data_IF_419227986836
#
_entry.id   IF_419227986836
#
_cell.length_a   1.000
_cell.length_b   1.000
_cell.length_c   1.000
_cell.angle_alpha   90.00
_cell.angle_beta   90.00
_cell.angle_gamma   90.00
#
_symmetry.space_group_name_H-M   'P 1'
#
loop_
_entity.id
_entity.type
_entity.pdbx_description
1 polymer ?
#
# COMPACT_ATOMS: atom_id res chain seq x y z
N UNK A 1 20.92 41.16 62.46
CA UNK A 1 22.49 40.01 62.85
C UNK A 1 22.90 39.63 61.47
N UNK A 2 24.00 40.51 61.13
CA UNK A 2 24.72 40.70 59.32
C UNK A 2 25.10 39.18 59.40
N UNK A 3 24.73 38.40 57.87
CA UNK A 3 24.82 37.08 57.68
C UNK A 3 26.52 36.40 58.16
N UNK A 4 27.64 37.25 58.10
CA UNK A 4 28.97 37.30 57.78
C UNK A 4 29.09 37.07 59.26
N UNK A 5 28.35 37.25 60.44
CA UNK A 5 28.98 37.27 61.50
C UNK A 5 28.99 35.72 62.39
N UNK A 6 27.44 34.86 61.25
CA UNK A 6 27.36 33.83 61.71
C UNK A 6 27.97 32.68 61.26
N UNK A 7 28.57 32.94 60.24
CA UNK A 7 29.80 32.25 59.23
C UNK A 7 31.35 32.38 59.85
N UNK A 8 31.34 33.25 60.76
CA UNK A 8 32.68 33.58 61.32
C UNK A 8 32.75 32.72 62.27
N UNK A 9 31.40 32.81 63.37
CA UNK A 9 31.72 31.16 64.17
C UNK A 9 31.74 29.81 63.80
N UNK A 10 30.94 29.85 62.78
CA UNK A 10 31.22 28.18 62.42
C UNK A 10 32.20 27.85 62.18
N UNK A 11 33.36 28.56 61.23
CA UNK A 11 34.93 28.34 61.17
C UNK A 11 35.75 27.98 62.05
N UNK A 12 35.44 28.30 63.69
CA UNK A 12 35.94 27.81 64.88
C UNK A 12 35.90 26.57 65.14
N UNK A 13 35.16 25.88 64.61
CA UNK A 13 34.89 24.38 64.58
C UNK A 13 35.21 23.31 63.71
N UNK A 14 36.39 24.47 62.69
CA UNK A 14 37.14 23.52 61.63
C UNK A 14 38.23 22.88 61.99
N UNK A 15 38.77 21.96 61.82
CA UNK A 15 40.23 21.79 61.90
C UNK A 15 41.42 23.13 61.56
N UNK A 16 42.62 23.23 61.39
CA UNK A 16 43.34 24.34 61.16
C UNK A 16 44.03 24.35 59.82
N UNK A 17 43.65 23.55 59.05
CA UNK A 17 44.10 23.29 57.72
C UNK A 17 42.76 23.61 56.45
N UNK A 18 41.83 23.55 57.19
CA UNK A 18 40.26 23.81 56.03
C UNK A 18 39.81 25.07 56.40
N UNK A 19 40.05 25.50 57.64
CA UNK A 19 40.08 27.08 58.07
C UNK A 19 40.92 28.05 57.60
N UNK A 20 41.85 27.65 57.19
CA UNK A 20 43.10 28.54 56.32
C UNK A 20 42.30 28.79 54.71
N UNK A 21 41.96 27.20 54.59
CA UNK A 21 41.81 27.01 52.87
C UNK A 21 40.11 27.92 52.86
N UNK A 22 39.29 27.86 54.02
CA UNK A 22 38.12 28.73 53.89
C UNK A 22 38.30 30.32 54.21
N UNK A 23 39.32 30.53 54.73
CA UNK A 23 39.51 32.47 54.66
C UNK A 23 40.43 32.57 53.48
N UNK A 24 41.22 31.83 52.58
CA UNK A 24 41.64 32.61 51.59
C UNK A 24 40.47 32.79 50.25
N UNK A 25 39.85 31.36 50.13
CA UNK A 25 38.75 31.55 49.33
C UNK A 25 37.96 32.56 49.50
N UNK A 26 37.86 33.38 50.94
CA UNK A 26 37.28 34.45 50.89
C UNK A 26 37.63 36.00 50.61
N UNK A 27 39.55 35.81 50.94
CA UNK A 27 39.57 36.78 50.73
C UNK A 27 39.85 36.95 48.70
N UNK A 28 40.09 35.76 48.05
CA UNK A 28 39.66 35.82 46.70
C UNK A 28 38.75 35.50 45.92
N UNK A 29 37.30 35.93 46.61
CA UNK A 29 36.19 36.44 45.95
C UNK A 29 35.33 38.04 46.87
N UNK A 30 36.27 38.82 46.99
CA UNK A 30 36.27 40.35 47.33
C UNK A 30 36.70 40.67 45.61
N UNK A 31 36.00 41.31 44.72
CA UNK A 31 36.39 42.01 43.82
C UNK A 31 37.21 42.92 44.22
N UNK A 32 38.36 43.44 43.38
CA UNK A 32 39.10 44.09 43.34
C UNK A 32 38.35 45.92 42.80
N UNK A 33 38.71 46.73 43.53
CA UNK A 33 37.59 47.82 43.25
C UNK A 33 38.62 48.34 41.87
N UNK A 34 38.21 49.01 40.46
CA UNK A 34 38.43 49.42 39.52
C UNK A 34 38.91 50.49 39.60
N UNK A 35 40.55 51.05 38.72
CA UNK A 35 40.92 52.66 38.99
C UNK A 35 40.19 53.47 38.53
N UNK A 36 40.28 54.43 38.75
CA UNK A 36 40.08 55.75 38.28
C UNK A 36 39.83 56.00 37.12
N UNK A 37 38.75 56.84 36.65
CA UNK A 37 38.55 56.79 34.93
C UNK A 37 39.74 57.75 34.10
N UNK A 38 40.16 57.09 33.42
CA UNK A 38 41.21 57.66 32.12
C UNK A 38 39.80 58.24 31.31
N UNK A 39 39.72 59.66 31.01
CA UNK A 39 38.24 59.77 29.48
C UNK A 39 39.56 59.57 28.11
N UNK A 40 39.06 59.03 28.35
CA UNK A 40 38.90 58.31 26.43
C UNK A 40 37.63 57.98 25.83
N UNK A 41 37.38 57.82 24.24
CA UNK A 41 36.47 58.69 23.96
C UNK A 41 34.84 57.78 24.01
N UNK A 42 33.62 58.80 23.69
CA UNK A 42 32.66 57.73 23.72
C UNK A 42 32.92 56.88 22.39
N UNK A 43 32.65 55.89 22.46
CA UNK A 43 32.42 54.86 21.87
C UNK A 43 30.86 54.89 21.61
N UNK A 44 30.58 54.76 20.59
CA UNK A 44 29.06 55.36 20.43
C UNK A 44 28.64 53.82 20.71
N UNK A 45 27.84 53.41 21.47
CA UNK A 45 27.23 51.97 21.60
C UNK A 45 26.44 52.01 19.95
N UNK A 46 26.85 51.27 19.33
CA UNK A 46 26.20 50.78 17.75
C UNK A 46 25.06 50.03 18.29
N UNK A 47 23.92 50.56 17.90
CA UNK A 47 22.69 51.11 18.23
C UNK A 47 22.18 49.06 18.53
N UNK A 48 21.67 48.61 19.44
CA UNK A 48 21.07 47.56 20.06
C UNK A 48 20.33 46.66 18.59
N UNK A 49 19.56 47.59 17.63
CA UNK A 49 19.33 47.21 16.47
C UNK A 49 20.07 46.25 15.47
N UNK A 50 21.57 47.22 15.23
CA UNK A 50 22.93 46.36 14.80
C UNK A 50 22.89 45.16 14.76
N UNK A 51 23.10 44.89 16.42
CA UNK A 51 23.13 43.47 16.68
C UNK A 51 22.44 42.66 16.99
N UNK A 52 21.14 42.54 17.11
CA UNK A 52 19.38 41.77 16.98
C UNK A 52 19.88 41.82 15.35
N UNK A 53 19.81 42.74 14.27
CA UNK A 53 19.99 42.25 12.77
C UNK A 53 21.38 41.62 12.34
N UNK A 54 22.16 42.04 13.24
CA UNK A 54 23.45 40.66 12.93
C UNK A 54 23.29 39.49 13.25
N UNK A 55 22.41 39.11 14.70
CA UNK A 55 21.96 37.91 15.08
C UNK A 55 21.00 37.17 13.95
N UNK A 56 20.26 37.84 13.55
CA UNK A 56 19.23 37.43 12.50
C UNK A 56 19.61 36.82 11.50
N UNK A 57 20.94 38.12 11.02
CA UNK A 57 21.51 37.99 9.65
C UNK A 57 22.38 36.46 9.75
N UNK A 58 22.64 36.10 11.21
CA UNK A 58 23.79 34.85 11.24
C UNK A 58 22.70 33.72 11.28
N UNK A 59 21.40 33.59 11.96
CA UNK A 59 20.37 32.65 11.78
C UNK A 59 19.64 32.44 10.61
N UNK A 60 19.53 33.40 9.41
CA UNK A 60 19.30 32.94 8.59
C UNK A 60 20.15 32.42 7.50
N UNK A 61 21.37 32.60 7.34
CA UNK A 61 22.46 32.25 6.92
C UNK A 61 23.01 30.56 7.60
N UNK A 62 22.86 30.39 8.73
CA UNK A 62 22.57 28.98 9.43
C UNK A 62 21.41 28.15 8.73
N UNK A 63 20.64 28.84 8.59
CA UNK A 63 19.16 28.19 8.12
C UNK A 63 19.31 27.64 6.66
N UNK A 64 20.16 28.91 5.77
CA UNK A 64 20.24 28.43 4.45
C UNK A 64 21.58 27.46 3.86
N UNK A 65 22.30 27.80 5.12
CA UNK A 65 23.38 26.96 5.12
C UNK A 65 22.66 25.44 5.29
N UNK A 66 21.96 24.79 6.37
CA UNK A 66 21.23 23.32 6.72
C UNK A 66 20.11 22.95 5.30
N UNK A 67 19.46 24.25 4.89
CA UNK A 67 18.56 23.93 3.53
C UNK A 67 19.71 23.72 2.14
N UNK A 68 20.58 24.22 2.38
CA UNK A 68 21.56 23.89 0.97
C UNK A 68 22.32 22.11 1.28
N UNK A 69 22.80 22.03 2.91
CA UNK A 69 23.11 20.76 2.92
C UNK A 69 21.95 19.54 2.38
N UNK A 70 20.59 20.00 3.23
CA UNK A 70 19.49 18.80 3.50
C UNK A 70 19.33 18.60 1.39
N UNK A 71 19.45 20.08 0.51
CA UNK A 71 19.40 20.24 -0.90
C UNK A 71 20.36 19.08 -1.39
N UNK A 72 21.42 19.45 -0.86
CA UNK A 72 22.90 18.47 -1.32
C UNK A 72 22.73 16.68 -0.91
N UNK A 73 21.92 16.42 0.23
CA UNK A 73 21.71 15.07 0.84
C UNK A 73 20.47 14.59 -0.38
N UNK A 74 19.75 15.49 -0.71
CA UNK A 74 18.47 15.49 -1.08
C UNK A 74 18.83 15.21 -2.86
N UNK A 75 19.82 15.64 -3.14
CA UNK A 75 20.26 15.10 -4.40
C UNK A 75 19.74 14.00 -5.00
N UNK A 76 19.30 13.85 -5.96
CA UNK A 76 19.12 12.38 -6.64
C UNK A 76 20.32 12.06 -7.13
N UNK A 77 20.70 10.73 -6.32
CA UNK A 77 22.01 9.91 -6.64
C UNK A 77 21.53 9.00 -7.83
N UNK A 78 22.86 8.52 -8.45
CA UNK A 78 22.28 7.04 -9.42
C UNK A 78 22.16 5.98 -8.24
N UNK A 79 23.11 5.96 -7.13
CA UNK A 79 23.02 5.00 -5.80
C UNK A 79 22.05 4.89 -5.35
N UNK A 80 21.05 6.03 -5.10
CA UNK A 80 19.73 6.12 -4.00
C UNK A 80 18.66 5.30 -4.87
N UNK A 81 18.56 5.48 -6.76
CA UNK A 81 17.93 5.03 -7.53
C UNK A 81 18.06 3.50 -7.55
N UNK A 82 19.52 3.04 -7.40
CA UNK A 82 19.41 1.78 -7.66
C UNK A 82 18.98 0.94 -6.17
N UNK A 83 19.44 1.41 -5.09
CA UNK A 83 19.21 1.23 -3.85
C UNK A 83 17.43 1.30 -3.87
N UNK A 84 16.91 2.36 -4.11
CA UNK A 84 15.02 2.46 -4.34
C UNK A 84 14.78 1.02 -4.94
N UNK A 85 15.47 0.57 -6.31
CA UNK A 85 14.87 -0.19 -7.18
C UNK A 85 15.19 -1.68 -6.57
N UNK A 86 16.12 -2.00 -5.97
CA UNK A 86 16.56 -3.07 -5.08
C UNK A 86 15.73 -3.36 -4.21
N UNK A 87 15.12 -2.08 -3.09
CA UNK A 87 14.29 -2.31 -2.10
C UNK A 87 12.93 -2.93 -3.01
N UNK A 88 12.77 -2.23 -3.60
CA UNK A 88 11.32 -2.34 -4.30
C UNK A 88 11.29 -4.52 -5.03
N UNK A 89 12.21 -4.37 -5.48
CA UNK A 89 12.66 -5.85 -5.66
C UNK A 89 12.57 -6.65 -4.56
N UNK A 90 13.21 -6.30 -3.61
CA UNK A 90 13.14 -7.22 -2.42
C UNK A 90 11.71 -7.73 -1.74
N UNK A 91 11.19 -6.06 -1.43
CA UNK A 91 9.68 -6.50 -1.22
C UNK A 91 8.85 -6.70 -1.97
N UNK A 92 8.90 -6.99 -3.45
CA UNK A 92 7.97 -8.08 -3.98
C UNK A 92 8.56 -9.17 -4.11
N UNK A 93 9.70 -9.93 -3.92
CA UNK A 93 10.14 -11.59 -3.23
C UNK A 93 9.44 -11.61 -1.72
N UNK A 94 9.21 -10.61 -1.16
CA UNK A 94 8.52 -10.79 0.15
C UNK A 94 6.90 -10.53 0.41
N UNK A 95 6.36 -10.43 -1.14
CA UNK A 95 4.95 -10.42 -1.06
C UNK A 95 4.60 -9.37 -0.58
N UNK A 96 5.22 -7.80 -0.72
CA UNK A 96 4.25 -6.87 -0.70
C UNK A 96 4.28 -5.77 -1.55
N UNK A 97 3.42 -6.18 -2.36
CA UNK A 97 3.30 -5.32 -4.10
C UNK A 97 3.02 -3.91 -4.24
N UNK A 98 2.10 -3.56 -3.19
CA UNK A 98 1.60 -2.66 -3.37
C UNK A 98 2.85 -1.89 -2.43
N UNK A 99 3.52 -1.64 -1.54
CA UNK A 99 4.91 -1.46 -1.35
C UNK A 99 5.88 -1.69 -1.97
N UNK A 100 6.38 -2.81 -2.58
CA UNK A 100 7.35 -2.43 -3.69
C UNK A 100 7.40 -1.58 -4.75
N UNK A 101 5.61 -1.38 -5.40
CA UNK A 101 5.08 -0.20 -6.17
C UNK A 101 5.46 0.99 -5.90
N UNK A 102 5.08 1.18 -4.70
CA UNK A 102 5.44 2.44 -4.05
C UNK A 102 6.89 3.26 -3.76
N UNK A 103 7.63 2.16 -3.86
CA UNK A 103 9.02 2.35 -3.62
C UNK A 103 9.67 2.55 -4.89
N UNK A 104 8.64 1.55 -5.95
CA UNK A 104 9.23 1.76 -7.44
C UNK A 104 8.96 3.19 -7.55
N UNK A 105 7.70 3.64 -7.59
CA UNK A 105 7.48 5.25 -7.90
C UNK A 105 8.08 6.24 -6.63
N UNK A 106 8.88 5.58 -6.03
CA UNK A 106 9.44 6.95 -5.54
C UNK A 106 11.22 7.03 -6.32
N UNK A 107 11.68 6.04 -6.80
CA UNK A 107 12.69 5.13 -7.58
C UNK A 107 13.10 6.02 -9.25
N UNK A 108 11.51 6.17 -9.55
CA UNK A 108 10.92 6.72 -10.97
C UNK A 108 10.92 8.12 -10.78
N UNK A 109 10.69 9.13 -9.32
CA UNK A 109 10.91 10.11 -9.27
C UNK A 109 11.56 10.71 -9.32
N UNK A 110 12.87 10.04 -8.24
CA UNK A 110 13.86 10.10 -8.33
C UNK A 110 15.12 10.11 -9.68
N UNK A 111 14.88 9.01 -10.45
CA UNK A 111 15.55 9.12 -11.50
C UNK A 111 15.24 10.30 -12.43
N UNK A 112 13.94 10.73 -12.86
CA UNK A 112 13.84 12.09 -13.56
C UNK A 112 14.62 13.03 -13.85
N UNK A 113 15.25 13.38 -12.30
CA UNK A 113 15.81 14.33 -12.00
C UNK A 113 17.34 13.60 -12.41
N UNK A 114 17.80 12.69 -13.17
CA UNK A 114 19.13 12.20 -13.51
C UNK A 114 19.13 12.01 -15.16
N UNK A 115 20.41 12.09 -15.95
CA UNK A 115 20.81 11.71 -17.52
C UNK A 115 19.78 10.36 -17.67
N UNK A 116 19.43 10.06 -18.67
CA UNK A 116 18.99 8.90 -19.12
C UNK A 116 20.28 7.97 -19.20
N UNK A 117 20.97 8.20 -19.75
CA UNK A 117 22.33 7.01 -19.62
C UNK A 117 22.85 6.90 -18.33
N UNK A 118 22.61 7.55 -17.64
CA UNK A 118 23.45 6.63 -16.27
C UNK A 118 22.80 5.22 -15.88
N UNK A 119 21.58 5.07 -16.42
CA UNK A 119 21.29 3.67 -15.67
C UNK A 119 21.61 3.14 -17.47
N UNK A 120 21.88 1.60 -16.84
CA UNK A 120 22.22 0.13 -17.32
C UNK A 120 21.02 -0.18 -17.76
N UNK A 121 19.90 -0.34 -16.83
CA UNK A 121 18.77 -1.14 -16.87
C UNK A 121 17.66 -0.09 -16.83
N UNK A 122 16.69 0.48 -17.64
CA UNK A 122 16.06 1.07 -17.93
C UNK A 122 14.76 0.98 -16.85
N UNK A 123 13.99 2.03 -15.59
CA UNK A 123 13.55 1.50 -15.02
C UNK A 123 12.35 1.72 -15.29
N UNK A 124 11.32 0.65 -16.09
CA UNK A 124 10.55 0.65 -16.89
C UNK A 124 9.53 0.05 -15.84
N UNK A 125 8.11 0.45 -16.16
CA UNK A 125 6.57 -0.47 -14.88
C UNK A 125 7.11 -1.16 -15.71
N UNK A 126 6.93 -1.36 -17.09
CA UNK A 126 6.72 -3.01 -17.90
C UNK A 126 7.39 -3.82 -17.05
N UNK A 127 8.56 -3.78 -16.92
CA UNK A 127 9.49 -4.72 -16.21
C UNK A 127 9.60 -4.81 -14.65
N UNK A 128 8.99 -3.99 -14.04
CA UNK A 128 8.46 -4.30 -12.59
C UNK A 128 6.93 -5.45 -12.71
N UNK A 129 5.96 -4.62 -13.82
CA UNK A 129 5.03 -5.55 -13.93
C UNK A 129 5.50 -7.31 -14.48
N UNK A 130 6.29 -7.30 -15.19
CA UNK A 130 6.86 -8.61 -15.67
C UNK A 130 7.14 -9.23 -14.38
N UNK A 131 8.13 -8.59 -13.51
CA UNK A 131 8.38 -9.54 -12.16
C UNK A 131 7.35 -9.73 -11.48
N UNK A 132 6.46 -8.58 -10.80
CA UNK A 132 5.17 -9.13 -10.54
C UNK A 132 4.75 -10.04 -10.98
N UNK A 133 4.56 -10.45 -12.42
CA UNK A 133 3.71 -11.67 -12.78
C UNK A 133 4.14 -12.49 -12.74
N UNK A 134 5.46 -12.57 -13.11
CA UNK A 134 6.22 -14.31 -12.60
C UNK A 134 6.51 -14.50 -11.04
N UNK A 135 6.25 -13.37 -10.16
CA UNK A 135 6.46 -13.67 -8.77
C UNK A 135 5.36 -14.38 -8.43
N UNK A 136 4.10 -14.26 -9.02
CA UNK A 136 2.51 -15.10 -9.54
C UNK A 136 2.42 -15.96 -10.28
N UNK A 137 3.79 -16.41 -10.58
CA UNK A 137 3.71 -17.92 -11.32
C UNK A 137 3.18 -17.64 -12.75
N UNK A 138 2.62 -16.68 -13.23
CA UNK A 138 2.30 -16.17 -14.72
C UNK A 138 2.81 -16.27 -15.65
N UNK A 139 2.63 -16.82 -16.70
CA UNK A 139 3.11 -17.01 -17.95
C UNK A 139 2.45 -16.40 -19.04
N UNK A 140 2.97 -14.94 -19.72
CA UNK A 140 1.28 -13.99 -20.20
C UNK A 140 2.07 -13.79 -21.44
N UNK A 141 1.49 -13.53 -22.79
CA UNK A 141 1.95 -13.46 -23.89
C UNK A 141 1.11 -12.98 -24.58
N UNK A 142 1.31 -11.72 -25.54
CA UNK A 142 0.60 -11.14 -26.79
C UNK A 142 -0.70 -10.59 -25.92
N UNK A 143 -1.78 -10.19 -26.27
CA UNK A 143 -3.16 -9.57 -25.40
C UNK A 143 -3.47 -9.91 -23.99
N UNK A 144 -3.23 -11.13 -23.77
CA UNK A 144 -3.22 -11.77 -22.31
C UNK A 144 -2.18 -10.77 -21.63
N UNK A 145 -1.02 -10.80 -22.07
CA UNK A 145 0.09 -9.90 -21.21
C UNK A 145 -0.28 -8.51 -21.17
N UNK A 146 -0.77 -7.82 -22.23
CA UNK A 146 -1.54 -6.43 -22.57
C UNK A 146 -2.64 -5.99 -21.48
N UNK A 147 -3.64 -6.82 -21.63
CA UNK A 147 -4.35 -6.39 -20.29
C UNK A 147 -4.57 -6.80 -19.10
N UNK A 148 -3.44 -8.20 -18.35
CA UNK A 148 -2.79 -8.00 -17.57
C UNK A 148 -1.88 -7.40 -16.86
N UNK A 149 -1.67 -6.49 -17.83
CA UNK A 149 -0.37 -5.60 -17.42
C UNK A 149 -1.06 -3.72 -16.93
N UNK A 150 -2.41 -4.17 -17.87
CA UNK A 150 -3.04 -2.63 -17.54
C UNK A 150 -4.00 -2.79 -16.02
N UNK A 151 -4.65 -4.38 -15.81
CA UNK A 151 -5.04 -4.63 -14.52
C UNK A 151 -4.16 -4.80 -13.12
N UNK A 152 -2.96 -4.97 -13.13
CA UNK A 152 -1.70 -4.99 -12.15
C UNK A 152 -1.41 -3.78 -12.03
N UNK A 153 -1.70 -2.41 -12.87
CA UNK A 153 -0.94 -1.44 -12.65
C UNK A 153 -2.29 -0.37 -12.09
N UNK A 154 -3.13 -0.89 -12.54
CA UNK A 154 -4.32 -0.51 -12.00
C UNK A 154 -4.63 -0.65 -10.71
N UNK A 155 -5.08 -2.03 -10.31
CA UNK A 155 -4.86 -2.27 -8.72
C UNK A 155 -3.94 -1.97 -8.22
N UNK A 156 -2.17 -1.98 -8.51
CA UNK A 156 -1.62 -1.02 -7.51
C UNK A 156 -1.98 0.85 -7.25
N UNK A 157 -2.22 1.49 -8.28
CA UNK A 157 -2.27 2.81 -8.64
C UNK A 157 -3.73 2.74 -7.85
N UNK A 158 -4.70 2.13 -8.01
CA UNK A 158 -5.94 1.78 -6.91
C UNK A 158 -6.19 1.83 -5.56
N UNK A 159 -4.94 0.77 -5.29
CA UNK A 159 -4.31 0.50 -4.14
C UNK A 159 -4.07 1.19 -3.46
N UNK A 160 -2.84 1.99 -3.79
CA UNK A 160 -1.89 3.31 -3.36
C UNK A 160 -2.73 4.39 -3.02
N UNK A 161 -3.81 4.85 -4.41
CA UNK A 161 -4.26 5.61 -3.89
C UNK A 161 -5.74 6.19 -2.70
N UNK A 162 -6.52 4.99 -2.80
CA UNK A 162 -7.31 4.59 -1.21
C UNK A 162 -6.62 4.11 -0.18
N UNK A 163 -5.46 4.26 -0.49
CA UNK A 163 -4.68 4.27 1.04
C UNK A 163 -4.59 3.04 1.41
N UNK A 164 -4.75 1.70 0.68
CA UNK A 164 -5.10 0.36 0.91
C UNK A 164 -3.83 -0.09 1.84
N UNK A 165 -4.12 -1.04 2.71
CA UNK A 165 -2.55 -0.77 3.68
C UNK A 165 -1.96 -2.15 3.14
N UNK A 166 -0.30 -1.95 3.19
CA UNK A 166 0.58 -2.67 2.14
C UNK A 166 0.89 -3.93 2.24
N UNK A 167 0.60 -4.38 2.93
CA UNK A 167 0.10 -6.06 3.05
C UNK A 167 -1.35 -6.63 2.29
N UNK A 168 -2.46 -5.43 1.58
CA UNK A 168 -3.00 -5.79 0.67
C UNK A 168 -2.82 -6.69 0.07
N UNK A 169 -3.61 -7.89 -0.81
CA UNK A 169 -3.48 -8.77 -1.50
C UNK A 169 -4.48 -8.94 -2.46
N UNK A 170 -5.27 -8.28 -2.49
CA UNK A 170 -6.12 -8.38 -3.46
C UNK A 170 -6.87 -7.11 -3.70
N UNK A 171 -7.35 -6.43 -4.85
CA UNK A 171 -7.62 -5.14 -4.93
C UNK A 171 -8.83 -5.02 -5.85
N UNK A 172 -9.90 -4.21 -5.31
CA UNK A 172 -10.88 -3.87 -6.28
C UNK A 172 -11.60 -2.94 -6.56
N UNK A 173 -11.75 -3.02 -8.05
CA UNK A 173 -12.35 -2.07 -8.69
C UNK A 173 -13.19 -1.58 -9.94
N UNK A 174 -13.89 -0.58 -10.43
CA UNK A 174 -14.90 -0.60 -11.72
C UNK A 174 -14.27 -0.43 -12.42
N UNK A 175 -14.40 -0.54 -13.66
CA UNK A 175 -13.45 -0.46 -14.77
C UNK A 175 -14.69 -0.86 -15.85
N UNK A 176 -14.89 -0.03 -17.04
CA UNK A 176 -16.00 -0.55 -18.01
C UNK A 176 -14.89 -1.48 -19.33
N UNK A 177 -15.61 -2.43 -19.98
CA UNK A 177 -14.63 -3.00 -20.51
C UNK A 177 -14.45 -3.13 -21.74
N UNK A 178 -15.52 -1.76 -22.28
CA UNK A 178 -15.17 -0.62 -23.83
C UNK A 178 -14.16 0.24 -23.41
N UNK A 179 -14.16 0.67 -22.42
CA UNK A 179 -12.68 1.70 -21.94
C UNK A 179 -11.37 0.98 -22.29
N UNK A 180 -11.19 -0.51 -21.67
CA UNK A 180 -9.97 -1.08 -21.91
C UNK A 180 -9.47 -1.19 -22.89
N UNK A 181 -10.85 -1.56 -23.94
CA UNK A 181 -10.50 -2.24 -25.08
C UNK A 181 -10.04 -1.35 -26.28
N UNK A 182 -10.78 0.11 -25.46
CA UNK A 182 -10.46 1.20 -26.69
C UNK A 182 -9.10 1.90 -26.15
N UNK A 183 -8.59 2.17 -24.89
CA UNK A 183 -7.24 2.02 -24.40
C UNK A 183 -6.19 1.37 -24.59
N UNK A 184 -6.41 -0.08 -25.06
CA UNK A 184 -5.07 -1.13 -25.72
C UNK A 184 -5.05 -1.29 -27.05
N UNK A 185 -6.12 -0.93 -27.56
CA UNK A 185 -6.37 -0.90 -29.19
C UNK A 185 -7.36 0.15 -29.76
N UNK A 186 -6.90 1.20 -30.01
CA UNK A 186 -7.69 2.25 -30.54
C UNK A 186 -7.93 2.35 -31.73
N UNK A 187 -6.69 1.40 -32.55
CA UNK A 187 -6.85 1.35 -34.11
C UNK A 187 -7.70 0.08 -34.34
N UNK A 188 -8.19 -0.51 -33.45
CA UNK A 188 -9.06 -1.84 -33.26
C UNK A 188 -10.43 -1.59 -33.90
N UNK A 189 -11.23 -2.00 -34.97
CA UNK A 189 -12.81 -1.80 -34.54
C UNK A 189 -13.33 -2.46 -33.11
N UNK A 190 -14.58 -1.26 -32.41
CA UNK A 190 -14.78 -1.44 -31.58
C UNK A 190 -15.06 -2.95 -30.37
N UNK A 191 -15.66 -4.35 -31.98
CA UNK A 191 -16.19 -5.52 -31.61
C UNK A 191 -15.17 -6.44 -31.58
N UNK A 192 -13.84 -6.08 -32.28
CA UNK A 192 -12.67 -6.72 -32.47
C UNK A 192 -11.96 -6.61 -30.89
N UNK A 193 -11.66 -5.25 -30.64
CA UNK A 193 -11.06 -5.25 -29.18
C UNK A 193 -12.00 -5.63 -28.29
N UNK A 194 -13.22 -5.72 -28.16
CA UNK A 194 -14.35 -6.26 -27.44
C UNK A 194 -13.65 -7.74 -27.08
N UNK A 195 -13.63 -8.40 -28.72
CA UNK A 195 -13.57 -9.71 -28.46
C UNK A 195 -12.16 -10.40 -27.65
N UNK A 196 -11.29 -9.53 -28.23
CA UNK A 196 -10.01 -10.25 -27.58
C UNK A 196 -9.93 -9.68 -26.17
N UNK A 197 -10.49 -8.54 -25.61
CA UNK A 197 -10.43 -8.37 -24.24
C UNK A 197 -11.42 -9.49 -23.47
N UNK A 198 -12.20 -9.93 -23.85
CA UNK A 198 -13.12 -11.18 -23.43
C UNK A 198 -12.34 -12.16 -23.31
N UNK A 199 -11.51 -12.70 -24.44
CA UNK A 199 -10.89 -13.78 -24.52
C UNK A 199 -9.61 -13.78 -23.68
N UNK A 200 -8.96 -13.09 -23.39
CA UNK A 200 -7.93 -12.38 -22.18
C UNK A 200 -8.58 -12.53 -21.18
N UNK A 201 -9.51 -11.95 -20.90
CA UNK A 201 -10.20 -11.93 -19.26
C UNK A 201 -10.52 -13.20 -18.83
N UNK A 202 -11.15 -14.16 -20.10
CA UNK A 202 -11.08 -15.72 -19.38
C UNK A 202 -10.38 -16.31 -19.16
N UNK A 203 -8.79 -15.82 -20.22
CA UNK A 203 -7.66 -16.68 -19.54
C UNK A 203 -6.64 -16.43 -17.92
N UNK A 204 -7.37 -14.96 -17.88
CA UNK A 204 -7.01 -14.28 -16.32
C UNK A 204 -7.64 -14.77 -15.65
N UNK A 205 -8.71 -15.30 -15.71
CA UNK A 205 -10.15 -15.74 -14.45
C UNK A 205 -9.41 -17.19 -14.49
N UNK A 206 -9.13 -18.11 -15.42
CA UNK A 206 -8.69 -19.76 -15.41
C UNK A 206 -7.23 -19.56 -14.63
N UNK A 207 -6.22 -18.19 -15.07
CA UNK A 207 -5.23 -18.04 -14.56
C UNK A 207 -5.05 -18.30 -12.71
N UNK A 208 -6.52 -17.22 -12.43
CA UNK A 208 -6.74 -17.15 -11.22
C UNK A 208 -6.19 -15.67 -10.87
N UNK A 209 -5.43 -14.72 -11.87
CA UNK A 209 -5.25 -13.58 -11.84
C UNK A 209 -6.15 -12.38 -11.12
N UNK A 210 -7.65 -12.56 -11.80
CA UNK A 210 -8.31 -11.99 -12.02
C UNK A 210 -9.97 -12.73 -11.16
N UNK A 211 -10.84 -11.62 -10.57
CA UNK A 211 -12.45 -12.53 -11.06
C UNK A 211 -13.24 -11.07 -11.33
N UNK A 212 -13.95 -11.39 -12.15
CA UNK A 212 -14.83 -10.70 -13.02
C UNK A 212 -16.56 -10.58 -12.81
N UNK A 213 -17.09 -9.40 -12.80
CA UNK A 213 -18.61 -9.53 -12.70
C UNK A 213 -18.98 -8.55 -13.27
N UNK A 214 -19.78 -8.57 -13.85
CA UNK A 214 -21.14 -7.02 -14.80
C UNK A 214 -21.42 -6.31 -13.77
N UNK A 215 -21.59 -5.45 -13.76
CA UNK A 215 -22.63 -4.22 -12.41
C UNK A 215 -23.56 -4.02 -13.62
N UNK A 216 -24.81 -3.53 -12.90
CA UNK A 216 -25.75 -3.18 -13.44
C UNK A 216 -25.74 -1.94 -12.54
N UNK A 217 -25.83 -0.68 -13.52
CA UNK A 217 -25.50 0.34 -12.66
C UNK A 217 -26.85 1.06 -12.19
N UNK A 218 -26.71 2.09 -11.89
CA UNK A 218 -28.15 2.91 -10.72
C UNK A 218 -29.21 4.09 -11.79
N UNK A 219 -28.44 3.54 -12.90
CA UNK A 219 -29.67 4.47 -13.78
C UNK A 219 -31.14 4.51 -13.53
N UNK A 220 -31.33 5.83 -13.94
CA UNK A 220 -33.26 5.64 -13.64
C UNK A 220 -33.69 6.28 -14.62
N UNK A 221 -35.06 5.80 -15.53
CA UNK A 221 -35.74 6.57 -16.23
C UNK A 221 -36.26 7.72 -15.75
N UNK A 222 -36.08 8.83 -16.98
CA UNK A 222 -36.26 10.49 -16.02
C UNK A 222 -37.91 10.29 -16.07
N UNK A 223 -38.82 9.97 -16.96
CA UNK A 223 -39.86 10.02 -17.14
C UNK A 223 -40.66 8.98 -15.82
N UNK A 224 -40.53 7.88 -15.27
CA UNK A 224 -41.12 6.46 -14.99
C UNK A 224 -40.03 6.54 -13.35
N UNK A 225 -38.59 7.06 -13.40
CA UNK A 225 -38.03 6.53 -12.09
C UNK A 225 -37.74 4.91 -11.83
N UNK A 226 -37.73 4.04 -12.57
CA UNK A 226 -37.51 2.84 -12.47
C UNK A 226 -36.27 2.69 -12.96
N UNK A 227 -35.37 1.83 -12.37
CA UNK A 227 -33.89 1.49 -12.84
C UNK A 227 -34.01 0.77 -13.99
N UNK A 228 -33.27 1.86 -15.35
CA UNK A 228 -32.89 1.18 -16.65
C UNK A 228 -32.26 -0.15 -16.49
N UNK A 229 -31.54 -0.76 -15.52
CA UNK A 229 -31.00 -1.97 -15.80
C UNK A 229 -29.80 -1.91 -16.47
N UNK A 230 -29.08 -0.89 -17.18
CA UNK A 230 -28.41 -0.90 -17.54
C UNK A 230 -26.72 -1.57 -17.11
N UNK A 231 -25.37 -2.15 -17.76
CA UNK A 231 -24.73 -2.67 -17.43
C UNK A 231 -23.74 -1.70 -17.49
N UNK A 232 -23.32 -0.91 -16.16
CA UNK A 232 -22.11 0.13 -16.57
C UNK A 232 -21.00 -0.30 -16.35
N UNK A 233 -20.69 -1.00 -16.19
CA UNK A 233 -19.24 -1.55 -16.10
C UNK A 233 -18.76 -3.13 -15.52
N UNK A 234 -17.78 -3.34 -15.85
CA UNK A 234 -17.37 -4.54 -15.09
C UNK A 234 -16.88 -4.71 -13.46
N UNK A 235 -16.99 -4.86 -12.66
CA UNK A 235 -16.37 -5.25 -11.35
C UNK A 235 -15.13 -6.12 -11.19
N UNK A 236 -13.55 -5.81 -11.28
CA UNK A 236 -12.58 -6.04 -11.21
C UNK A 236 -11.63 -6.22 -10.29
N UNK A 237 -11.69 -7.89 -9.24
CA UNK A 237 -10.76 -8.16 -8.52
C UNK A 237 -9.62 -8.62 -8.97
N UNK A 238 -8.47 -7.91 -8.63
CA UNK A 238 -6.77 -8.30 -9.38
C UNK A 238 -6.07 -8.66 -7.93
N UNK A 239 -5.45 -10.16 -8.30
CA UNK A 239 -4.77 -10.78 -7.11
C UNK A 239 -3.55 -9.91 -7.55
N UNK A 240 -2.32 -9.80 -5.99
CA UNK A 240 -1.08 -8.92 -6.35
C UNK A 240 -0.10 -9.84 -5.62
N UNK A 241 -0.14 -11.13 -4.86
CA UNK A 241 -0.22 -12.14 -4.19
C UNK A 241 0.15 -13.40 -4.93
N UNK A 242 0.38 -14.54 -4.95
CA UNK A 242 0.51 -15.67 -4.97
C UNK A 242 -0.96 -16.39 -4.37
N UNK A 243 -1.52 -17.19 -5.11
CA UNK A 243 -2.84 -17.77 -5.02
C UNK A 243 -3.65 -17.39 -6.00
N UNK A 244 -5.07 -17.74 -6.12
CA UNK A 244 -6.49 -17.15 -6.97
C UNK A 244 -6.81 -16.07 -6.41
N UNK A 245 -7.36 -15.07 -7.10
CA UNK A 245 -8.58 -14.05 -6.96
C UNK A 245 -9.71 -14.39 -6.79
N UNK A 246 -9.99 -14.44 -5.44
CA UNK A 246 -11.22 -14.36 -4.44
C UNK A 246 -12.51 -14.19 -5.00
N UNK A 247 -14.14 -14.72 -5.66
CA UNK A 247 -15.52 -14.49 -6.29
C UNK A 247 -15.20 -12.94 -5.54
N UNK A 248 -15.99 -12.08 -6.10
CA UNK A 248 -16.24 -10.63 -5.65
C UNK A 248 -17.84 -11.26 -5.38
N UNK A 249 -17.74 -10.48 -3.84
CA UNK A 249 -19.31 -10.69 -3.13
C UNK A 249 -20.23 -9.75 -3.55
N UNK A 250 -22.06 -10.04 -2.89
CA UNK A 250 -22.84 -9.34 -3.82
C UNK A 250 -22.76 -7.70 -3.26
N UNK A 251 -22.06 -7.41 -2.32
CA UNK A 251 -21.74 -6.10 -1.73
C UNK A 251 -20.79 -5.53 -2.42
N UNK A 252 -19.57 -6.54 -3.07
CA UNK A 252 -18.49 -5.31 -3.77
C UNK A 252 -19.27 -5.00 -4.94
N UNK A 253 -20.34 -6.19 -5.52
CA UNK A 253 -21.14 -5.74 -7.03
C UNK A 253 -21.81 -4.73 -6.78
N UNK A 254 -22.56 -4.82 -5.47
CA UNK A 254 -23.20 -3.75 -5.13
C UNK A 254 -23.10 -1.96 -4.66
N UNK A 255 -21.98 -2.27 -4.60
CA UNK A 255 -21.41 -0.98 -4.06
C UNK A 255 -21.39 0.35 -5.09
N UNK A 256 -21.65 1.35 -4.75
CA UNK A 256 -21.60 2.55 -5.67
C UNK A 256 -20.80 2.90 -6.05
N UNK A 257 -19.76 2.65 -7.04
CA UNK A 257 -18.25 2.55 -7.91
C UNK A 257 -18.52 3.67 -8.15
N UNK A 258 -19.65 4.30 -9.09
CA UNK A 258 -20.10 5.00 -10.01
C UNK A 258 -21.24 5.62 -9.19
N UNK A 259 -21.27 6.93 -10.21
CA UNK A 259 -22.69 7.45 -10.35
C UNK A 259 -22.77 7.79 -11.57
N UNK A 260 -23.30 6.57 -12.39
CA UNK A 260 -23.67 6.93 -13.56
C UNK A 260 -24.77 8.19 -14.08
N UNK A 261 -26.29 8.55 -12.84
CA UNK A 261 -26.76 9.42 -13.42
C UNK A 261 -25.92 10.38 -13.47
N UNK A 262 -24.58 11.18 -12.98
CA UNK A 262 -23.68 12.09 -12.77
C UNK A 262 -22.61 12.11 -14.26
N UNK A 263 -22.75 10.90 -15.01
CA UNK A 263 -21.84 10.52 -15.64
C UNK A 263 -22.51 10.89 -17.22
N UNK A 264 -24.02 10.38 -16.61
CA UNK A 264 -24.66 10.91 -18.35
C UNK A 264 -25.04 11.94 -18.33
N UNK A 265 -25.30 12.61 -17.25
CA UNK A 265 -25.00 14.54 -17.43
C UNK A 265 -24.07 15.30 -17.73
N UNK A 266 -22.80 14.78 -17.13
CA UNK A 266 -21.66 14.78 -17.34
C UNK A 266 -21.12 14.39 -18.95
N UNK A 267 -21.85 13.96 -19.73
CA UNK A 267 -21.48 13.23 -20.86
C UNK A 267 -20.15 12.43 -20.87
N UNK A 268 -20.21 11.68 -19.40
CA UNK A 268 -18.61 10.92 -19.48
C UNK A 268 -19.03 9.40 -19.01
N UNK A 269 -20.02 9.15 -19.81
CA UNK A 269 -20.32 7.40 -19.98
C UNK A 269 -19.76 7.23 -21.36
N UNK A 270 -19.47 5.66 -21.26
CA UNK A 270 -18.83 4.82 -22.14
C UNK A 270 -20.38 4.19 -22.39
N UNK A 271 -21.41 4.49 -22.58
CA UNK A 271 -22.81 4.01 -23.34
C UNK A 271 -22.93 4.42 -24.26
N UNK A 272 -22.70 3.39 -25.22
CA UNK A 272 -22.82 3.00 -26.62
C UNK A 272 -21.99 4.56 -28.33
N UNK A 273 -22.00 5.57 -27.60
CA UNK A 273 -21.84 6.39 -28.71
C UNK A 273 -20.59 7.81 -28.41
N UNK A 274 -19.97 7.98 -27.18
CA UNK A 274 -19.23 9.11 -27.17
C UNK A 274 -18.26 9.32 -26.15
N UNK A 275 -17.23 8.17 -25.84
CA UNK A 275 -16.18 8.30 -25.50
C UNK A 275 -15.04 8.80 -25.95
N UNK A 276 -14.64 10.25 -26.19
CA UNK A 276 -13.80 10.77 -26.70
C UNK A 276 -12.47 10.84 -25.13
N UNK A 277 -11.32 10.23 -25.93
CA UNK A 277 -10.12 10.60 -25.28
C UNK A 277 -9.80 11.92 -24.87
N UNK A 278 -9.42 12.31 -23.80
CA UNK A 278 -8.72 13.46 -23.98
C UNK A 278 -7.45 13.64 -25.15
N UNK A 279 -7.54 14.74 -25.39
CA UNK A 279 -6.18 14.53 -27.01
C UNK A 279 -4.84 14.60 -25.36
N UNK A 280 -3.63 14.05 -25.98
CA UNK A 280 -2.40 14.36 -24.91
C UNK A 280 -2.05 13.31 -24.26
N UNK A 281 -3.43 12.29 -23.69
CA UNK A 281 -3.16 11.25 -22.69
C UNK A 281 -2.03 10.13 -23.25
N UNK A 282 -0.95 9.45 -22.85
CA UNK A 282 0.04 9.31 -24.06
C UNK A 282 -0.31 7.46 -23.29
N UNK A 283 -0.52 7.16 -21.88
CA UNK A 283 -0.30 6.05 -21.64
C UNK A 283 -2.53 5.15 -21.18
N UNK A 284 -2.28 4.10 -21.64
CA UNK A 284 -3.52 3.62 -21.58
C UNK A 284 -3.60 3.59 -19.95
N UNK A 285 -3.32 3.56 -19.13
CA UNK A 285 -3.61 3.70 -17.80
C UNK A 285 -4.24 4.75 -17.16
N UNK A 286 -3.14 5.74 -17.66
CA UNK A 286 -3.52 6.85 -17.05
C UNK A 286 -4.90 7.66 -17.59
N UNK A 287 -5.45 7.01 -18.91
CA UNK A 287 -6.92 6.99 -19.40
C UNK A 287 -8.03 6.41 -18.95
N UNK A 288 -7.42 4.99 -17.92
CA UNK A 288 -8.49 3.83 -17.01
C UNK A 288 -8.67 4.80 -16.11
N UNK A 289 -7.72 5.40 -15.05
CA UNK A 289 -7.63 5.49 -13.70
C UNK A 289 -8.60 6.71 -13.54
N UNK A 290 -9.22 7.63 -14.23
CA UNK A 290 -10.46 8.46 -14.09
C UNK A 290 -11.96 7.22 -14.04
N UNK A 291 -12.11 5.90 -14.74
CA UNK A 291 -12.75 5.30 -14.63
C UNK A 291 -12.53 4.07 -13.25
N UNK A 292 -11.54 3.83 -12.91
CA UNK A 292 -10.99 3.07 -11.73
C UNK A 292 -10.81 3.74 -10.40
N UNK A 293 -11.16 5.25 -10.28
CA UNK A 293 -10.93 5.52 -9.02
C UNK A 293 -11.75 6.88 -9.00
N UNK A 294 -13.12 6.54 -8.15
CA UNK A 294 -14.41 6.88 -8.03
C UNK A 294 -14.23 8.42 -7.42
N UNK A 295 -15.10 9.31 -7.60
CA UNK A 295 -14.87 10.80 -6.71
C UNK A 295 -14.64 10.82 -5.35
N UNK A 296 -13.75 11.43 -4.96
CA UNK A 296 -12.92 11.40 -3.39
C UNK A 296 -14.56 12.00 -2.36
N UNK A 297 -15.71 12.11 -3.24
CA UNK A 297 -16.83 12.13 -2.35
C UNK A 297 -17.45 10.60 -2.00
N UNK A 298 -16.91 9.45 -2.33
CA UNK A 298 -17.33 8.24 -2.12
C UNK A 298 -16.32 7.12 -1.54
N UNK A 299 -15.22 7.52 -0.62
CA UNK A 299 -14.89 7.33 0.23
C UNK A 299 -15.24 6.32 1.41
N UNK A 300 -16.54 5.68 1.38
CA UNK A 300 -16.63 4.62 2.23
C UNK A 300 -14.93 3.83 2.55
N UNK A 301 -15.74 3.18 3.40
CA UNK A 301 -14.26 2.45 4.06
C UNK A 301 -14.01 0.93 3.18
N UNK A 302 -12.58 0.99 2.69
CA UNK A 302 -12.27 0.25 1.85
C UNK A 302 -12.57 -1.17 1.88
N UNK A 303 -13.38 -2.26 1.25
CA UNK A 303 -14.38 -3.52 0.85
C UNK A 303 -12.99 -4.59 0.63
N UNK A 304 -11.53 -4.10 0.63
CA UNK A 304 -10.81 -5.02 1.08
C UNK A 304 -10.87 -5.92 2.29
N UNK A 305 -11.44 -7.07 2.71
CA UNK A 305 -11.54 -7.47 3.80
C UNK A 305 -10.49 -8.44 4.82
N UNK A 306 -9.34 -8.75 3.31
CA UNK A 306 -8.15 -9.65 3.36
C UNK A 306 -7.10 -8.82 3.89
N UNK A 307 -6.72 -8.06 4.99
CA UNK A 307 -5.95 -6.78 5.62
C UNK A 307 -5.84 -7.68 6.90
N UNK A 308 -6.40 -7.97 7.58
CA UNK A 308 -6.60 -8.29 9.24
C UNK A 308 -5.90 -10.05 8.99
N UNK A 309 -5.53 -10.67 8.03
CA UNK A 309 -4.52 -11.52 8.23
C UNK A 309 -2.81 -11.18 7.32
N UNK A 310 -1.52 -11.18 8.21
CA UNK A 310 -0.70 -11.55 7.89
C UNK A 310 -0.48 -13.14 6.82
N UNK A 311 0.44 -12.56 5.64
CA UNK A 311 0.48 -13.46 4.26
C UNK A 311 1.49 -15.06 5.64
N UNK A 312 1.70 -14.85 6.68
CA UNK A 312 1.80 -16.03 7.59
C UNK A 312 1.11 -16.34 8.05
N UNK A 313 0.12 -15.91 8.29
CA UNK A 313 -1.30 -16.20 9.47
C UNK A 313 -1.75 -17.67 8.84
N UNK A 314 -1.78 -18.72 9.45
CA UNK A 314 -1.53 -20.19 9.59
C UNK A 314 -3.76 -20.04 8.65
N UNK A 315 -4.42 -19.37 9.53
CA UNK A 315 -5.77 -19.24 9.26
C UNK A 315 -6.62 -18.32 7.78
N UNK A 316 -5.25 -17.51 7.11
CA UNK A 316 -5.60 -16.93 6.28
C UNK A 316 -4.93 -17.79 4.96
N UNK A 317 -4.32 -18.73 5.39
CA UNK A 317 -3.21 -19.49 4.39
C UNK A 317 -4.22 -20.73 4.24
N UNK A 318 -5.30 -21.18 5.38
CA UNK A 318 -6.03 -22.58 5.06
C UNK A 318 -7.34 -21.79 4.32
N UNK A 319 -7.92 -20.74 4.56
CA UNK A 319 -8.81 -20.30 3.88
C UNK A 319 -8.95 -19.56 2.65
N UNK A 320 -7.44 -19.86 1.89
CA UNK A 320 -6.98 -19.32 0.78
C UNK A 320 -7.53 -20.75 0.10
N UNK A 321 -6.27 -21.82 0.46
CA UNK A 321 -6.39 -23.00 0.09
C UNK A 321 -7.98 -23.83 0.06
N UNK A 322 -8.67 -23.90 0.71
CA UNK A 322 -9.82 -24.26 0.50
C UNK A 322 -10.77 -23.55 -0.49
N UNK A 323 -9.92 -22.10 -0.33
CA UNK A 323 -10.82 -21.12 -1.61
C UNK A 323 -10.32 -21.88 -3.10
N UNK A 324 -8.94 -22.12 -3.02
CA UNK A 324 -8.21 -22.53 -4.41
C UNK A 324 -8.42 -24.30 -4.87
N UNK A 325 -8.88 -24.68 -3.79
CA UNK A 325 -9.45 -25.95 -4.73
C UNK A 325 -11.02 -25.65 -4.83
N UNK A 326 -11.91 -25.04 -4.36
CA UNK A 326 -12.75 -24.71 -5.24
C UNK A 326 -13.20 -23.94 -6.73
N UNK A 327 -12.44 -23.54 -6.76
CA UNK A 327 -11.84 -22.11 -8.35
C UNK A 327 -11.05 -23.29 -9.39
N UNK A 328 -10.37 -23.95 -8.85
CA UNK A 328 -9.28 -24.92 -9.48
C UNK A 328 -9.86 -25.47 -10.97
N UNK A 329 -9.65 -25.55 -11.98
CA UNK A 329 -9.77 -26.23 -13.38
C UNK A 329 -10.18 -28.08 -12.98
N UNK A 330 -10.81 -28.75 -13.56
CA UNK A 330 -10.99 -30.62 -13.32
C UNK A 330 -9.60 -30.86 -13.34
N UNK A 331 -8.60 -30.52 -14.12
CA UNK A 331 -7.27 -31.18 -14.82
C UNK A 331 -6.87 -31.31 -13.64
N UNK A 332 -6.39 -30.00 -12.10
CA UNK A 332 -5.74 -29.66 -12.19
C UNK A 332 -6.52 -30.40 -10.12
N UNK A 333 -6.88 -30.44 -9.79
CA UNK A 333 -8.49 -30.68 -8.69
C UNK A 333 -7.04 -31.74 -7.78
N UNK A 334 -5.86 -32.69 -8.09
CA UNK A 334 -5.61 -33.48 -7.95
C UNK A 334 -4.17 -32.52 -7.16
N UNK A 335 -4.04 -31.33 -7.55
CA UNK A 335 -2.62 -30.98 -6.87
C UNK A 335 -3.01 -29.58 -5.74
N UNK A 336 -4.35 -29.39 -6.37
CA UNK A 336 -4.58 -28.16 -5.20
C UNK A 336 -5.43 -29.05 -4.25
N UNK A 337 -6.27 -30.26 -4.12
CA UNK A 337 -6.38 -30.52 -3.08
C UNK A 337 -5.51 -31.42 -1.93
N UNK A 338 -4.21 -31.87 -2.72
CA UNK A 338 -3.12 -32.21 -2.15
C UNK A 338 -2.61 -31.15 -1.08
N UNK A 339 -2.17 -29.82 -2.19
CA UNK A 339 -1.54 -28.59 -1.21
C UNK A 339 -2.53 -28.34 -0.11
N UNK A 340 -3.84 -28.39 -0.14
CA UNK A 340 -4.75 -27.30 0.55
C UNK A 340 -5.01 -28.79 1.47
N UNK A 341 -5.27 -29.67 1.40
CA UNK A 341 -4.96 -30.78 2.38
C UNK A 341 -3.55 -30.85 3.23
N UNK A 342 -2.55 -30.31 3.35
CA UNK A 342 -1.18 -30.01 3.98
C UNK A 342 -1.58 -29.10 4.17
N UNK A 343 -1.56 -27.90 3.77
CA UNK A 343 -2.06 -26.47 4.25
C UNK A 343 -2.69 -26.56 5.39
N UNK A 344 -4.13 -27.34 5.17
CA UNK A 344 -5.20 -27.04 6.47
C UNK A 344 -4.08 -27.78 7.59
N UNK A 345 -3.44 -29.33 6.82
CA UNK A 345 -2.99 -30.02 8.53
C UNK A 345 -1.76 -29.11 9.07
N UNK A 346 -0.95 -28.25 8.60
CA UNK A 346 -0.40 -27.30 9.24
C UNK A 346 -1.16 -26.37 9.81
N UNK A 347 -2.06 -25.66 9.34
CA UNK A 347 -3.05 -24.61 10.22
C UNK A 347 -3.56 -25.05 11.41
N UNK A 348 -4.25 -26.69 11.42
CA UNK A 348 -4.32 -27.36 12.65
C UNK A 348 -3.60 -28.04 13.37
N UNK A 349 -1.87 -27.76 13.34
CA UNK A 349 -1.00 -28.62 13.84
C UNK A 349 -1.53 -29.91 14.17
N UNK A 350 -1.99 -30.49 12.90
CA UNK A 350 -2.33 -31.88 13.05
C UNK A 350 -1.80 -32.53 11.42
N UNK A 351 -0.60 -33.09 11.95
CA UNK A 351 -0.06 -33.34 9.85
C UNK A 351 -0.27 -35.10 10.26
N UNK A 352 -0.70 -35.89 10.75
CA UNK A 352 -1.63 -37.28 10.84
C UNK A 352 -2.93 -37.21 9.87
N UNK A 353 -3.47 -35.92 10.07
CA UNK A 353 -4.96 -35.50 9.45
C UNK A 353 -5.19 -35.17 7.95
N UNK A 354 -3.80 -35.33 7.43
CA UNK A 354 -3.72 -34.45 5.92
C UNK A 354 -4.56 -35.50 5.07
N UNK A 355 -5.00 -36.73 5.30
CA UNK A 355 -5.98 -37.62 4.25
C UNK A 355 -7.23 -37.21 4.41
N UNK A 356 -7.62 -37.14 6.10
CA UNK A 356 -9.32 -36.54 6.50
C UNK A 356 -9.30 -35.39 5.41
N UNK A 357 -8.31 -34.11 5.36
CA UNK A 357 -8.84 -33.02 4.95
C UNK A 357 -9.03 -33.00 3.65
N UNK A 358 -8.07 -33.63 3.19
CA UNK A 358 -7.97 -34.17 1.58
C UNK A 358 -9.67 -35.05 1.00
N UNK A 359 -10.25 -35.68 1.82
CA UNK A 359 -11.50 -36.40 1.63
C UNK A 359 -12.17 -35.47 1.89
N UNK A 360 -12.42 -34.39 2.69
CA UNK A 360 -13.66 -33.34 2.93
C UNK A 360 -13.48 -32.17 1.42
N UNK A 361 -12.33 -32.27 1.33
CA UNK A 361 -11.85 -30.97 0.08
C UNK A 361 -12.71 -31.80 -1.30
N UNK A 362 -12.55 -33.34 -1.63
CA UNK A 362 -13.01 -34.18 -2.34
C UNK A 362 -14.30 -34.24 -2.40
N UNK A 363 -14.94 -34.32 -1.34
CA UNK A 363 -16.33 -34.36 -1.22
C UNK A 363 -17.05 -32.99 -1.36
N UNK A 364 -16.19 -31.52 -0.97
CA UNK A 364 -17.13 -30.61 -1.27
C UNK A 364 -17.10 -30.13 -2.64
N UNK A 365 -15.98 -30.87 -3.00
CA UNK A 365 -16.15 -31.04 -4.89
C UNK A 365 -17.13 -31.47 -5.64
N UNK A 366 -17.35 -32.80 -5.06
CA UNK A 366 -18.47 -33.75 -5.28
C UNK A 366 -19.75 -33.07 -5.49
N UNK A 367 -19.81 -32.53 -4.33
CA UNK A 367 -20.90 -31.49 -4.41
C UNK A 367 -21.20 -30.43 -5.36
N UNK A 368 -20.10 -30.17 -5.35
CA UNK A 368 -20.05 -28.88 -6.22
C UNK A 368 -20.41 -29.08 -7.80
N UNK A 369 -19.72 -30.14 -7.94
CA UNK A 369 -19.76 -30.68 -9.70
C UNK A 369 -21.34 -31.65 -9.53
N UNK A 370 -22.28 -31.31 -8.35
CA UNK A 370 -23.92 -31.51 -8.65
C UNK A 370 -24.68 -30.35 -8.35
N UNK A 371 -23.83 -29.29 -8.32
CA UNK A 371 -24.60 -27.60 -8.29
C UNK A 371 -24.57 -26.89 -7.21
N UNK A 372 -23.91 -27.92 -5.65
CA UNK A 372 -24.47 -27.74 -4.46
C UNK A 372 -23.21 -27.24 -4.16
N UNK A 373 -22.44 -25.84 -3.72
CA UNK A 373 -21.45 -25.27 -3.00
C UNK A 373 -21.80 -25.64 -1.30
N UNK A 374 -20.85 -26.33 -0.80
CA UNK A 374 -20.37 -26.19 0.71
C UNK A 374 -18.84 -25.91 0.78
N UNK A 375 -18.19 -25.00 -0.01
CA UNK A 375 -16.92 -24.61 0.85
C UNK A 375 -17.25 -23.66 1.30
N UNK A 376 -18.09 -23.07 1.30
CA UNK A 376 -18.35 -21.52 2.39
C UNK A 376 -18.86 -22.52 4.04
N UNK A 377 -19.51 -23.56 3.63
CA UNK A 377 -19.29 -24.09 5.43
C UNK A 377 -18.49 -24.82 5.93
N UNK A 378 -17.67 -25.45 4.85
CA UNK A 378 -16.75 -26.34 5.35
C UNK A 378 -15.66 -25.00 5.76
N UNK A 379 -15.34 -23.99 5.30
CA UNK A 379 -14.73 -22.94 5.75
C UNK A 379 -15.14 -22.62 6.79
N UNK A 380 -15.94 -21.97 7.75
CA UNK A 380 -17.26 -21.87 8.83
C UNK A 380 -16.60 -22.76 9.80
N UNK A 381 -16.83 -24.07 9.36
CA UNK A 381 -16.30 -25.23 10.34
C UNK A 381 -14.96 -24.97 11.14
N UNK A 382 -14.75 -24.82 9.46
CA UNK A 382 -12.99 -24.91 10.13
C UNK A 382 -12.35 -23.87 10.77
N UNK A 383 -12.44 -22.49 10.29
CA UNK A 383 -12.08 -21.75 11.22
C UNK A 383 -12.73 -21.96 12.39
N UNK A 384 -14.02 -22.02 12.89
CA UNK A 384 -14.59 -22.36 14.17
C UNK A 384 -13.86 -23.52 14.78
N UNK A 385 -13.58 -24.53 14.24
CA UNK A 385 -12.25 -25.12 15.08
C UNK A 385 -10.90 -24.62 15.36
N UNK A 386 -10.24 -23.73 14.47
CA UNK A 386 -9.38 -22.77 14.30
C UNK A 386 -9.55 -22.21 15.90
N UNK A 387 -10.55 -21.13 15.85
CA UNK A 387 -10.81 -20.23 17.28
C UNK A 387 -11.20 -21.01 18.39
N UNK A 388 -12.18 -22.23 18.30
CA UNK A 388 -12.02 -22.88 19.33
C UNK A 388 -10.93 -23.50 20.17
N UNK A 389 -9.52 -23.80 19.42
CA UNK A 389 -8.44 -23.92 19.38
C UNK A 389 -7.59 -23.29 20.43
N UNK A 390 -8.08 -22.02 19.42
CA UNK A 390 -7.13 -20.51 20.42
C UNK A 390 -7.61 -20.32 21.56
N UNK A 391 -9.10 -20.28 21.77
CA UNK A 391 -9.55 -20.13 22.99
C UNK A 391 -9.43 -21.34 24.23
N UNK A 392 -9.82 -22.87 23.40
CA UNK A 392 -8.91 -23.63 24.23
C UNK A 392 -7.74 -23.46 25.21
N UNK A 393 -7.10 -23.18 24.25
CA UNK A 393 -5.47 -22.75 24.86
C UNK A 393 -5.45 -21.61 25.66
N UNK A 394 -5.91 -20.27 25.36
CA UNK A 394 -6.06 -19.42 26.61
C UNK A 394 -7.03 -20.01 27.74
N UNK A 395 -8.07 -20.69 27.71
CA UNK A 395 -8.45 -21.35 29.36
C UNK A 395 -7.80 -22.29 30.25
N UNK A 396 -6.59 -22.59 29.18
CA UNK A 396 -5.87 -23.40 30.55
C UNK A 396 -4.80 -22.63 31.60
N UNK A 397 -5.53 -23.19 32.76
CA UNK A 397 -5.05 -22.94 34.16
C UNK A 397 -3.05 -22.92 34.04
N UNK A 398 -2.86 -21.77 34.05
CA UNK A 398 -1.36 -21.54 33.75
C UNK A 398 -0.91 -20.73 32.26
N UNK A 399 -1.49 -20.12 31.73
CA UNK A 399 -1.12 -19.68 30.40
C UNK A 399 -0.61 -18.32 30.32
N UNK A 400 0.85 -17.71 31.78
CA UNK A 400 1.54 -16.72 31.75
C UNK A 400 2.40 -16.79 30.74
#
# INVERSE_FOLDING_TARGET
MKPTETFLKGLELLPPSLREKALRGLQEAQPEEPPAPVAEPKVEEAPREDQETLARARLQAQARLFARNRAERERPTREGVEALKAEAYALLAEERPLLAYATFQRAQALAKGLPEAAFTDPLTVEAFLEALASSLGLSLQGYDREVAYTLLQLALEVGLYRGYHPLTSEVVFHLPQTAIAQALWPEAKPETGRKRLQRALGRLEEAGLIASAPRVGNARDWETGEPLGWKDGTVFRVRLRRGRARPLTREEIAHPWRDLQRDIKSRRTVVSQSYTPPKGVVSPVDQLKAWALPPVSSLETPLSQDWDSPPQDPRARARNAVQDVKFCARKDRREFVGRAGETLARAFRDPKSVNLYRALLWGALRQLDRGVDHFEALWRVLERVLVDKEEAWARRPGGS
#
